data_IF_895631762184
#
_entry.id   IF_895631762184
#
_cell.length_a   1.000
_cell.length_b   1.000
_cell.length_c   1.000
_cell.angle_alpha   90.00
_cell.angle_beta   90.00
_cell.angle_gamma   90.00
#
_symmetry.space_group_name_H-M   'P 1'
#
loop_
_entity.id
_entity.type
_entity.pdbx_description
1 polymer ?
#
# COMPACT_ATOMS: atom_id res chain seq x y z
N UNK A 1 5.70 -2.67 1.95
CA UNK A 1 5.95 -4.12 0.31
C UNK A 1 4.41 -4.31 -0.01
N UNK A 2 4.06 -4.09 -1.33
CA UNK A 2 2.95 -4.62 -1.88
C UNK A 2 2.63 -6.26 -1.03
N UNK A 3 1.45 -6.25 -0.62
CA UNK A 3 0.59 -7.69 -0.44
C UNK A 3 -0.74 -7.55 -1.01
N UNK A 4 -0.93 -8.61 -1.73
CA UNK A 4 -2.00 -8.45 -2.46
C UNK A 4 -2.82 -9.37 -1.40
N UNK A 5 -4.14 -9.29 -0.48
CA UNK A 5 -4.78 -9.93 0.06
C UNK A 5 -5.75 -11.25 -0.50
N UNK A 6 -6.80 -12.03 -0.09
CA UNK A 6 -7.42 -13.16 -0.59
C UNK A 6 -8.36 -12.02 -1.01
N UNK A 7 -8.28 -12.43 -2.05
CA UNK A 7 -9.94 -11.71 -2.54
C UNK A 7 -11.21 -12.66 -3.99
N UNK A 8 -11.89 -12.68 -4.06
CA UNK A 8 -12.85 -13.35 -5.29
C UNK A 8 -12.39 -11.97 -6.48
N UNK A 9 -12.06 -12.59 -7.29
CA UNK A 9 -12.10 -11.76 -8.61
C UNK A 9 -12.99 -12.50 -9.91
N UNK A 10 -13.61 -12.07 -10.00
CA UNK A 10 -14.55 -12.70 -11.41
C UNK A 10 -14.71 -14.61 -11.04
N UNK A 11 -15.36 -14.58 -10.10
CA UNK A 11 -16.00 -15.96 -9.61
C UNK A 11 -14.59 -17.07 -8.74
N UNK A 12 -13.27 -16.45 -9.19
CA UNK A 12 -11.77 -17.32 -9.27
C UNK A 12 -11.70 -16.75 -7.33
N UNK A 13 -11.16 -17.55 -6.60
CA UNK A 13 -9.93 -17.15 -5.24
C UNK A 13 -9.21 -16.91 -5.98
N UNK A 14 -8.47 -15.47 -5.37
CA UNK A 14 -7.25 -15.11 -5.68
C UNK A 14 -6.37 -15.47 -4.55
N UNK A 15 -5.59 -15.87 -4.58
CA UNK A 15 -4.87 -16.44 -3.34
C UNK A 15 -3.54 -15.45 -3.20
N UNK A 16 -3.76 -14.88 -1.66
CA UNK A 16 -2.64 -13.71 -1.14
C UNK A 16 -0.90 -14.30 -1.83
N UNK A 17 -1.08 -13.22 -1.96
CA UNK A 17 0.48 -13.38 -2.97
C UNK A 17 1.03 -12.19 -2.26
N UNK A 18 2.39 -12.19 -2.20
CA UNK A 18 3.61 -10.46 -1.64
C UNK A 18 4.27 -10.61 -2.90
N UNK A 19 4.74 -9.63 -3.60
CA UNK A 19 5.34 -9.37 -5.15
C UNK A 19 6.14 -8.57 -4.35
N UNK A 20 7.54 -8.58 -5.24
CA UNK A 20 8.51 -8.07 -5.03
C UNK A 20 8.88 -6.93 -5.65
N UNK A 21 9.55 -5.30 -5.33
CA UNK A 21 9.34 -4.06 -5.45
C UNK A 21 9.87 -4.34 -7.47
N UNK A 22 9.20 -3.60 -8.51
CA UNK A 22 10.00 -3.55 -9.97
C UNK A 22 11.16 -3.27 -9.80
N UNK A 23 11.83 -4.05 -10.77
CA UNK A 23 13.20 -4.05 -10.66
C UNK A 23 14.12 -4.63 -10.27
N UNK A 24 13.71 -5.25 -9.22
CA UNK A 24 14.91 -6.17 -7.68
C UNK A 24 15.01 -7.39 -8.45
N UNK A 25 14.57 -8.21 -9.55
CA UNK A 25 15.10 -9.48 -9.95
C UNK A 25 16.17 -9.59 -9.81
N UNK A 26 17.20 -8.96 -9.97
CA UNK A 26 18.70 -8.73 -9.90
C UNK A 26 19.04 -9.33 -8.24
N UNK A 27 18.50 -8.29 -7.84
CA UNK A 27 19.01 -8.31 -6.15
C UNK A 27 18.59 -9.68 -5.49
N UNK A 28 17.44 -10.07 -5.85
CA UNK A 28 16.42 -11.31 -4.92
C UNK A 28 17.16 -12.60 -5.58
N UNK A 29 17.68 -12.49 -6.98
CA UNK A 29 18.69 -13.63 -7.51
C UNK A 29 19.94 -13.75 -6.71
N UNK A 30 20.63 -12.57 -6.69
CA UNK A 30 22.19 -12.69 -5.65
C UNK A 30 21.86 -12.99 -4.74
N UNK A 31 20.48 -12.65 -3.42
CA UNK A 31 20.14 -13.17 -2.04
C UNK A 31 20.21 -15.00 -2.59
N UNK A 32 19.28 -15.24 -3.27
CA UNK A 32 19.11 -16.42 -3.25
C UNK A 32 20.37 -17.11 -3.62
N UNK A 33 20.96 -16.64 -4.53
CA UNK A 33 22.60 -17.43 -5.20
C UNK A 33 23.26 -17.34 -3.64
N UNK A 34 23.73 -16.10 -2.61
CA UNK A 34 24.60 -16.53 -1.54
C UNK A 34 23.61 -17.19 -0.73
N UNK A 35 22.38 -17.08 -0.29
CA UNK A 35 22.04 -18.45 0.28
C UNK A 35 22.47 -19.40 0.12
N UNK A 36 22.03 -19.70 -1.26
CA UNK A 36 22.25 -21.21 -1.59
C UNK A 36 24.05 -21.97 -1.39
N UNK A 37 24.79 -20.71 -1.67
CA UNK A 37 26.24 -20.93 -1.36
C UNK A 37 26.59 -21.33 -0.14
N UNK A 38 26.16 -20.40 0.65
CA UNK A 38 26.13 -20.35 2.41
C UNK A 38 25.60 -21.91 2.96
N UNK A 39 24.78 -22.12 2.58
CA UNK A 39 24.02 -23.47 2.50
C UNK A 39 24.64 -24.53 2.33
N UNK A 40 25.58 -25.01 0.90
CA UNK A 40 26.07 -25.75 0.57
C UNK A 40 27.20 -25.83 1.52
N UNK A 41 28.05 -24.53 1.44
CA UNK A 41 29.88 -24.60 1.78
C UNK A 41 29.46 -24.24 3.63
N UNK A 42 28.49 -24.07 4.08
CA UNK A 42 28.65 -24.45 6.05
C UNK A 42 29.12 -22.99 6.38
N UNK A 43 28.11 -22.28 6.93
CA UNK A 43 28.89 -21.21 8.03
C UNK A 43 29.31 -21.19 9.08
N UNK A 44 30.81 -20.95 9.10
CA UNK A 44 31.36 -20.39 10.12
C UNK A 44 30.61 -19.27 10.63
N UNK A 45 30.30 -18.70 11.72
CA UNK A 45 29.63 -16.98 12.47
C UNK A 45 31.17 -15.85 11.78
N UNK A 46 31.16 -15.28 11.16
CA UNK A 46 32.35 -14.58 10.95
C UNK A 46 31.28 -13.57 11.50
N UNK A 47 31.76 -13.30 12.44
CA UNK A 47 31.57 -12.08 13.69
C UNK A 47 32.14 -10.48 12.78
N UNK A 48 31.28 -10.02 12.21
CA UNK A 48 31.33 -9.06 11.21
C UNK A 48 30.28 -8.27 11.10
N UNK A 49 28.96 -7.47 12.13
CA UNK A 49 28.15 -6.38 11.80
C UNK A 49 29.26 -5.36 11.29
N UNK A 50 28.58 -5.57 9.88
CA UNK A 50 29.19 -4.09 8.78
C UNK A 50 28.33 -3.14 9.27
N UNK A 51 28.59 -2.25 9.86
CA UNK A 51 27.75 -1.18 9.86
C UNK A 51 26.64 -1.06 9.06
N UNK A 52 25.84 -1.22 9.43
CA UNK A 52 24.35 -0.66 8.79
C UNK A 52 24.49 0.54 8.20
N UNK A 53 25.44 0.60 6.90
CA UNK A 53 25.31 2.01 6.13
C UNK A 53 23.45 2.50 6.06
N UNK A 54 23.20 3.00 7.39
CA UNK A 54 21.65 3.72 7.26
C UNK A 54 21.97 4.47 5.66
N UNK A 55 21.22 3.71 4.47
CA UNK A 55 21.03 4.49 3.41
C UNK A 55 20.40 5.57 4.01
N UNK A 56 20.14 6.83 3.33
CA UNK A 56 20.04 8.00 3.86
C UNK A 56 17.90 7.50 3.65
N UNK A 57 17.23 7.69 4.57
CA UNK A 57 15.90 7.55 4.81
C UNK A 57 15.26 8.72 3.89
N UNK A 58 13.86 7.87 3.25
CA UNK A 58 13.38 8.72 2.31
C UNK A 58 13.40 10.40 2.75
N UNK A 59 13.85 11.01 2.00
CA UNK A 59 13.54 11.91 2.47
C UNK A 59 11.90 12.92 2.23
N UNK A 60 11.78 13.34 2.87
CA UNK A 60 10.21 14.15 2.85
C UNK A 60 10.38 15.01 1.51
N UNK A 61 10.27 14.71 0.19
CA UNK A 61 9.75 15.23 -0.77
C UNK A 61 8.71 16.25 -0.85
N UNK A 62 8.90 17.32 0.29
CA UNK A 62 8.59 18.73 0.42
C UNK A 62 8.60 19.39 -1.10
N UNK A 63 7.82 18.93 -1.99
CA UNK A 63 7.45 19.58 -3.36
C UNK A 63 7.10 20.89 -3.42
N UNK A 64 8.08 22.18 -3.82
CA UNK A 64 8.12 23.24 -3.33
C UNK A 64 6.79 24.52 -4.00
N UNK A 65 6.23 23.42 -5.26
CA UNK A 65 4.87 24.22 -5.94
C UNK A 65 3.99 23.90 -5.11
N UNK A 66 3.65 25.54 -4.69
CA UNK A 66 2.40 25.80 -3.90
C UNK A 66 0.95 26.44 -5.14
N UNK A 67 0.47 25.80 -5.07
CA UNK A 67 -1.46 26.49 -5.58
C UNK A 67 -1.26 27.57 -5.38
N UNK A 68 -1.74 28.66 -6.08
CA UNK A 68 -2.88 29.81 -5.63
C UNK A 68 -4.07 29.25 -4.67
N UNK A 69 -4.08 29.43 -3.58
CA UNK A 69 -5.20 29.01 -2.89
C UNK A 69 -4.95 27.75 -1.44
N UNK A 70 -3.43 27.05 -1.60
CA UNK A 70 -3.10 26.50 -0.61
C UNK A 70 -3.55 26.67 0.43
N UNK A 71 -3.62 27.74 1.48
CA UNK A 71 -3.06 28.26 2.49
C UNK A 71 -5.19 27.92 3.23
N UNK A 72 -5.93 28.22 1.92
CA UNK A 72 -6.99 28.65 1.92
C UNK A 72 -7.56 27.49 2.85
N UNK A 73 -8.95 27.36 3.86
CA UNK A 73 -9.65 26.66 4.46
C UNK A 73 -10.32 26.39 3.31
N UNK A 74 -10.78 24.65 3.64
CA UNK A 74 -11.79 24.16 2.75
C UNK A 74 -13.22 24.36 3.09
N UNK A 75 -13.77 25.19 2.21
CA UNK A 75 -15.33 25.24 2.73
C UNK A 75 -15.85 24.10 2.59
N UNK A 76 -16.22 23.26 3.72
CA UNK A 76 -17.26 22.38 3.51
C UNK A 76 -18.79 23.06 3.55
N UNK A 77 -19.38 21.96 3.32
CA UNK A 77 -20.92 22.20 2.70
C UNK A 77 -21.84 22.11 4.03
N UNK A 78 -22.74 23.07 4.45
CA UNK A 78 -23.74 23.00 5.46
C UNK A 78 -24.17 22.25 5.20
N UNK A 79 -24.98 20.79 6.04
CA UNK A 79 -26.36 20.46 5.48
C UNK A 79 -26.91 21.36 5.51
N UNK A 80 -27.57 20.86 4.46
CA UNK A 80 -29.83 21.23 4.32
C UNK A 80 -30.20 20.42 4.92
N UNK A 81 -30.95 21.43 5.20
CA UNK A 81 -32.10 20.80 6.46
C UNK A 81 -33.10 19.51 5.60
N UNK A 82 -32.96 18.65 5.65
CA UNK A 82 -33.71 17.47 5.18
C UNK A 82 -35.09 17.37 5.91
N UNK A 83 -36.48 17.75 4.80
CA UNK A 83 -37.88 17.51 5.35
C UNK A 83 -38.03 15.62 5.10
N UNK A 84 -38.71 15.13 5.42
CA UNK A 84 -39.77 14.20 5.14
C UNK A 84 -40.30 13.98 4.20
N UNK A 85 -39.63 13.70 3.32
CA UNK A 85 -40.90 13.07 1.92
C UNK A 85 -41.89 11.80 2.43
N UNK A 86 -42.87 12.50 2.30
CA UNK A 86 -44.07 11.49 2.79
C UNK A 86 -44.79 10.96 1.49
N UNK A 87 -44.60 9.73 1.28
CA UNK A 87 -45.27 9.23 0.61
C UNK A 87 -46.47 8.50 0.36
N UNK A 88 -47.47 9.15 -0.11
CA UNK A 88 -48.75 8.90 -0.46
C UNK A 88 -49.23 7.48 -0.70
N UNK A 89 -49.82 6.93 0.53
CA UNK A 89 -50.10 5.14 0.37
C UNK A 89 -50.96 5.05 -0.63
N UNK A 90 -50.80 4.31 -1.79
CA UNK A 90 -52.28 3.60 -2.55
C UNK A 90 -53.04 3.38 -1.87
N UNK A 91 -54.28 4.09 -1.47
CA UNK A 91 -55.71 4.05 -1.11
C UNK A 91 -56.01 2.34 -1.12
N UNK A 92 -56.36 2.13 -0.28
CA UNK A 92 -56.81 0.36 -0.40
C UNK A 92 -58.35 0.32 -1.17
N UNK A 93 -58.34 0.37 -2.54
CA UNK A 93 -59.67 0.24 -3.14
C UNK A 93 -60.08 -1.27 -2.46
N UNK A 94 -61.04 -1.10 -1.81
CA UNK A 94 -62.76 -1.97 -1.55
C UNK A 94 -63.32 -1.51 -0.31
#
# INVERSE_FOLDING_TARGET
>A
MPSVREHLRNGSIVRAHWRNPAGSSKQVGLLVMFGLAIFVFGSKPMGGAAPVEQLPGPQSTVYPIKWPGWDKPVVVPTPTVSYPIVFPSPGSGQ
#
